data_IF_950088412435
#
_entry.id   IF_950088412435
#
_cell.length_a   1.000
_cell.length_b   1.000
_cell.length_c   1.000
_cell.angle_alpha   90.00
_cell.angle_beta   90.00
_cell.angle_gamma   90.00
#
_symmetry.space_group_name_H-M   'P 1'
#
loop_
_entity.id
_entity.type
_entity.pdbx_description
1 polymer ?
#
# COMPACT_ATOMS: atom_id res chain seq x y z
N UNK A 1 31.52 -5.82 9.05
CA UNK A 1 32.66 -6.61 7.99
C UNK A 1 33.08 -5.84 7.14
N UNK A 2 33.97 -4.72 6.70
CA UNK A 2 33.77 -4.03 5.16
C UNK A 2 35.08 -4.68 4.83
N UNK A 3 35.94 -4.67 3.77
CA UNK A 3 37.18 -5.19 2.85
C UNK A 3 37.05 -4.01 1.68
N UNK A 4 38.18 -3.37 1.89
CA UNK A 4 38.31 -2.25 0.93
C UNK A 4 39.86 -2.47 0.25
N UNK A 5 39.95 -2.59 -1.13
CA UNK A 5 41.02 -2.58 -1.73
C UNK A 5 40.95 -1.40 -2.86
N UNK A 6 41.75 -0.68 -2.41
CA UNK A 6 42.50 0.95 -3.26
C UNK A 6 44.02 0.51 -3.74
N UNK A 7 44.09 1.31 -5.50
CA UNK A 7 45.49 1.37 -5.83
C UNK A 7 45.57 2.23 -7.00
N UNK A 8 46.59 2.58 -7.05
CA UNK A 8 46.60 4.24 -7.96
C UNK A 8 47.73 4.88 -8.08
N UNK A 9 48.03 5.70 -8.97
CA UNK A 9 48.83 6.74 -9.26
C UNK A 9 48.79 7.31 -8.41
N UNK A 10 50.18 8.23 -7.73
CA UNK A 10 49.95 9.23 -7.02
C UNK A 10 50.88 10.68 -7.51
N UNK A 11 50.52 11.41 -7.61
CA UNK A 11 51.26 12.67 -8.47
C UNK A 11 52.24 12.94 -7.56
N UNK A 12 53.20 13.72 -7.51
CA UNK A 12 54.79 13.82 -7.27
C UNK A 12 54.56 15.28 -6.39
N UNK A 13 54.68 15.02 -4.98
CA UNK A 13 54.61 16.24 -4.07
C UNK A 13 55.75 17.66 -4.49
N UNK A 14 55.41 18.34 -4.40
CA UNK A 14 56.41 19.36 -4.32
C UNK A 14 56.55 20.25 -3.08
N UNK A 15 57.58 20.42 -2.77
CA UNK A 15 57.81 21.04 -1.48
C UNK A 15 58.52 22.09 -1.33
N UNK A 16 58.19 23.14 -0.97
CA UNK A 16 58.80 24.78 -1.19
C UNK A 16 59.72 24.91 0.74
N UNK A 17 60.92 25.38 0.18
CA UNK A 17 61.74 25.47 1.59
C UNK A 17 61.25 26.82 1.65
N UNK A 18 60.68 27.66 1.24
CA UNK A 18 60.92 29.28 1.75
C UNK A 18 59.71 29.64 0.97
N UNK A 19 58.41 29.80 1.69
CA UNK A 19 57.30 30.31 1.12
C UNK A 19 57.42 29.31 0.07
N UNK A 20 56.91 30.17 -1.73
CA UNK A 20 56.89 29.74 -2.74
C UNK A 20 57.94 29.49 -3.52
N UNK A 21 59.32 29.99 -2.71
CA UNK A 21 60.37 29.61 -3.51
C UNK A 21 60.95 28.40 -3.38
N UNK A 22 62.27 27.99 -4.04
CA UNK A 22 62.70 26.80 -4.05
C UNK A 22 61.91 25.84 -3.76
N UNK A 23 61.34 25.48 -5.20
CA UNK A 23 60.76 24.05 -5.25
C UNK A 23 61.54 22.61 -4.98
N UNK A 24 61.34 22.10 -4.13
CA UNK A 24 62.03 20.73 -3.64
C UNK A 24 61.21 19.52 -4.13
N UNK A 25 61.84 18.71 -5.22
CA UNK A 25 60.90 17.16 -5.73
C UNK A 25 60.87 16.12 -4.59
N UNK A 26 60.89 15.96 -3.94
CA UNK A 26 61.41 14.26 -3.46
C UNK A 26 61.33 13.45 -3.87
N UNK A 27 61.86 12.32 -3.62
CA UNK A 27 61.65 11.21 -4.50
C UNK A 27 61.07 10.33 -3.57
N UNK A 28 59.32 10.16 -4.09
CA UNK A 28 58.60 9.50 -2.99
C UNK A 28 57.52 8.65 -4.36
N UNK A 29 57.07 7.70 -3.88
CA UNK A 29 56.57 6.15 -4.59
C UNK A 29 55.64 7.20 -5.70
N UNK A 30 55.49 6.20 -6.81
CA UNK A 30 54.17 7.85 -7.75
C UNK A 30 53.05 6.39 -7.64
N UNK A 31 52.94 5.48 -6.90
CA UNK A 31 51.89 4.63 -6.98
C UNK A 31 51.86 4.07 -5.24
N UNK A 32 50.42 4.03 -4.88
CA UNK A 32 49.87 3.66 -3.42
C UNK A 32 49.20 1.80 -4.33
N UNK A 33 49.12 1.06 -2.81
CA UNK A 33 48.01 -0.45 -2.80
C UNK A 33 47.99 0.18 -1.36
N UNK A 34 46.59 -0.28 -1.02
CA UNK A 34 45.74 -0.18 0.35
C UNK A 34 44.74 -1.42 0.81
N UNK A 35 44.99 -1.82 1.47
CA UNK A 35 43.88 -3.02 1.70
C UNK A 35 43.27 -2.84 3.43
N UNK A 36 42.04 -2.57 3.15
CA UNK A 36 42.22 -2.59 4.69
C UNK A 36 40.60 -3.47 5.10
N UNK A 37 40.87 -3.69 6.22
CA UNK A 37 39.13 -4.61 7.25
C UNK A 37 38.96 -3.82 8.17
N UNK A 38 37.70 -3.30 8.24
CA UNK A 38 36.96 -2.89 9.12
C UNK A 38 36.03 -3.31 9.51
N UNK A 39 35.89 -3.64 10.91
CA UNK A 39 34.94 -3.78 11.90
C UNK A 39 34.24 -2.69 12.75
N UNK A 40 33.25 -2.74 12.37
CA UNK A 40 32.49 -1.85 13.48
C UNK A 40 30.97 -2.51 13.77
N UNK A 41 31.16 -2.46 15.38
CA UNK A 41 30.09 -3.04 15.73
C UNK A 41 29.31 -2.00 16.66
N UNK A 42 28.17 -1.55 16.68
CA UNK A 42 27.19 -0.62 17.56
C UNK A 42 27.06 -1.33 18.62
N UNK A 43 27.48 -0.98 19.92
CA UNK A 43 27.50 -1.31 21.15
C UNK A 43 26.06 -0.94 21.84
N UNK A 44 25.68 0.63 21.89
CA UNK A 44 24.53 1.46 22.00
C UNK A 44 24.55 2.61 21.11
N UNK A 45 23.35 2.68 20.82
CA UNK A 45 23.06 3.86 19.92
C UNK A 45 21.27 4.46 20.03
N UNK A 46 21.25 4.68 21.15
CA UNK A 46 20.38 5.66 22.04
C UNK A 46 19.08 4.98 21.57
N UNK A 47 19.09 3.58 22.20
CA UNK A 47 17.89 2.63 21.89
C UNK A 47 17.50 2.60 20.21
N UNK A 48 18.04 2.97 19.24
CA UNK A 48 17.38 3.64 17.65
C UNK A 48 17.67 2.30 17.13
N UNK A 49 18.33 0.74 17.45
CA UNK A 49 18.18 -0.25 16.89
C UNK A 49 16.76 -1.25 17.19
N UNK A 50 16.42 -1.17 18.78
CA UNK A 50 15.31 -1.36 19.50
C UNK A 50 13.93 -0.87 18.92
N UNK A 51 14.05 0.81 18.57
CA UNK A 51 13.27 1.37 17.93
C UNK A 51 12.40 0.78 16.33
N UNK A 52 13.80 0.62 15.90
CA UNK A 52 13.58 0.21 14.89
C UNK A 52 13.09 -1.20 14.21
N UNK A 53 13.52 -1.82 15.41
CA UNK A 53 12.24 -3.70 15.61
C UNK A 53 11.27 -3.52 15.81
N UNK A 54 10.80 -2.08 17.08
CA UNK A 54 9.53 -2.47 17.23
C UNK A 54 8.83 -1.80 15.89
N UNK A 55 9.45 -0.46 15.21
CA UNK A 55 8.89 -0.01 14.13
C UNK A 55 8.56 -1.05 12.78
N UNK A 56 9.27 -2.01 12.41
CA UNK A 56 8.89 -3.17 11.83
C UNK A 56 7.98 -4.19 12.19
N UNK A 57 7.83 -4.17 13.52
CA UNK A 57 7.00 -5.22 14.20
C UNK A 57 5.49 -4.79 13.88
N UNK A 58 5.79 -3.38 14.28
CA UNK A 58 4.36 -2.80 14.25
C UNK A 58 3.91 -2.64 12.92
N UNK A 59 4.78 -2.11 11.72
CA UNK A 59 4.26 -1.99 10.28
C UNK A 59 3.65 -3.47 9.87
N UNK A 60 4.53 -4.89 9.92
CA UNK A 60 4.12 -5.85 9.75
C UNK A 60 2.42 -6.08 10.52
N UNK A 61 2.28 -5.68 11.30
CA UNK A 61 0.91 -5.86 11.76
C UNK A 61 -0.40 -5.00 11.28
N UNK A 62 0.51 -3.67 10.89
CA UNK A 62 -0.77 -2.46 10.26
C UNK A 62 -0.55 -3.00 8.65
N UNK A 63 0.28 -3.84 7.79
CA UNK A 63 -0.30 -4.58 6.89
C UNK A 63 -0.93 -5.75 6.85
N UNK A 64 -0.98 -6.53 8.11
CA UNK A 64 -1.92 -7.75 8.14
C UNK A 64 -3.35 -6.89 8.02
N UNK A 65 -3.82 -5.91 9.35
CA UNK A 65 -5.00 -5.80 9.71
C UNK A 65 -5.28 -5.05 8.15
N UNK A 66 -4.34 -4.11 7.36
CA UNK A 66 -4.49 -3.66 5.97
C UNK A 66 -5.20 -5.05 5.10
N UNK A 67 -4.62 -5.79 4.58
CA UNK A 67 -4.95 -6.87 4.74
C UNK A 67 -6.70 -7.27 5.04
N UNK A 68 -6.98 -7.49 6.02
CA UNK A 68 -8.04 -7.46 6.89
C UNK A 68 -9.07 -6.84 6.54
N UNK A 69 -9.02 -5.88 6.08
CA UNK A 69 -9.74 -4.54 6.02
C UNK A 69 -10.18 -4.87 4.90
N UNK A 70 -9.16 -4.77 3.66
CA UNK A 70 -9.59 -5.20 2.62
C UNK A 70 -10.29 -6.10 2.01
N UNK A 71 -10.17 -7.30 2.83
CA UNK A 71 -10.94 -8.53 2.77
C UNK A 71 -12.25 -8.64 2.98
N UNK A 72 -12.70 -7.39 4.24
CA UNK A 72 -13.75 -7.24 4.62
C UNK A 72 -14.73 -5.81 3.94
N UNK A 73 -14.18 -4.98 3.14
CA UNK A 73 -14.52 -3.99 1.73
C UNK A 73 -14.83 -5.13 0.69
N UNK A 74 -13.57 -6.29 0.18
CA UNK A 74 -14.02 -7.06 -1.03
C UNK A 74 -15.53 -7.88 -0.55
N UNK A 75 -15.62 -8.35 0.38
CA UNK A 75 -16.68 -9.08 0.66
C UNK A 75 -18.16 -8.56 0.89
N UNK A 76 -17.98 -7.54 1.35
CA UNK A 76 -18.82 -6.23 1.41
C UNK A 76 -19.14 -5.47 -0.14
N UNK A 77 -18.39 -5.36 -0.73
CA UNK A 77 -18.67 -5.03 -2.18
C UNK A 77 -19.48 -6.30 -3.28
N UNK A 78 -18.94 -7.29 -2.81
CA UNK A 78 -19.60 -8.67 -3.75
C UNK A 78 -20.82 -9.01 -3.09
N UNK A 79 -21.31 -8.55 -1.76
CA UNK A 79 -22.49 -8.83 -1.47
C UNK A 79 -23.57 -7.35 -1.81
N UNK A 80 -23.14 -6.50 -2.05
CA UNK A 80 -23.91 -5.50 -2.64
C UNK A 80 -24.14 -5.54 -3.81
N UNK A 81 -22.94 -6.16 -4.91
CA UNK A 81 -23.50 -6.43 -6.39
C UNK A 81 -23.95 -7.78 -6.56
N UNK A 82 -24.17 -8.37 -5.88
CA UNK A 82 -24.89 -9.81 -5.67
C UNK A 82 -26.38 -8.98 -5.26
N UNK A 83 -26.98 -8.56 -4.43
CA UNK A 83 -28.14 -7.67 -3.94
C UNK A 83 -28.48 -6.93 -4.86
N UNK A 84 -27.43 -6.26 -6.11
CA UNK A 84 -28.05 -5.33 -7.08
C UNK A 84 -28.21 -6.69 -8.22
N UNK A 85 -27.36 -7.45 -8.17
CA UNK A 85 -28.09 -8.42 -9.04
C UNK A 85 -29.64 -9.28 -9.11
N UNK A 86 -29.61 -9.49 -7.79
CA UNK A 86 -31.17 -9.91 -7.25
C UNK A 86 -32.41 -8.91 -7.67
N UNK A 87 -32.19 -7.60 -7.16
CA UNK A 87 -32.93 -6.62 -7.64
C UNK A 87 -33.21 -6.73 -9.11
N UNK A 88 -32.41 -6.54 -10.07
CA UNK A 88 -32.72 -6.23 -11.37
C UNK A 88 -33.18 -7.68 -11.92
N UNK A 89 -32.73 -9.31 -11.65
CA UNK A 89 -34.18 -10.09 -11.71
C UNK A 89 -35.18 -9.74 -10.92
N UNK A 90 -35.60 -9.44 -10.13
CA UNK A 90 -37.21 -8.74 -9.80
C UNK A 90 -37.38 -8.07 -10.59
N UNK A 91 -36.50 -6.68 -10.85
CA UNK A 91 -37.44 -6.34 -11.88
C UNK A 91 -37.66 -6.63 -13.26
N UNK A 92 -36.73 -7.43 -13.72
CA UNK A 92 -37.04 -8.67 -14.99
C UNK A 92 -38.15 -8.78 -15.09
N UNK A 93 -38.49 -9.56 -14.38
CA UNK A 93 -39.60 -10.33 -13.88
C UNK A 93 -41.09 -9.68 -14.03
N UNK A 94 -40.75 -8.50 -12.85
CA UNK A 94 -42.12 -7.54 -13.36
C UNK A 94 -42.55 -6.90 -14.40
N UNK A 95 -41.06 -6.70 -15.37
CA UNK A 95 -41.05 -5.83 -16.60
C UNK A 95 -41.77 -7.17 -17.45
N UNK A 96 -41.36 -8.07 -17.36
CA UNK A 96 -41.71 -9.10 -18.50
C UNK A 96 -43.15 -9.16 -18.64
N UNK A 97 -44.08 -9.49 -16.79
CA UNK A 97 -45.12 -9.11 -16.75
C UNK A 97 -46.26 -8.11 -17.16
N UNK A 98 -45.53 -7.00 -17.04
CA UNK A 98 -46.24 -5.67 -17.50
C UNK A 98 -46.18 -5.76 -18.85
N UNK A 99 -45.49 -6.27 -19.72
CA UNK A 99 -45.37 -6.20 -21.11
C UNK A 99 -46.59 -7.41 -21.22
N UNK A 100 -46.59 -8.68 -21.00
CA UNK A 100 -47.40 -9.17 -21.19
C UNK A 100 -48.81 -8.62 -21.11
N UNK A 101 -49.24 -8.23 -20.21
CA UNK A 101 -50.48 -6.89 -19.88
C UNK A 101 -50.67 -5.83 -20.85
N UNK A 102 -49.84 -5.38 -20.94
CA UNK A 102 -49.83 -4.08 -22.20
C UNK A 102 -49.74 -4.75 -23.27
N UNK A 103 -49.38 -5.09 -23.66
CA UNK A 103 -49.53 -6.21 -25.00
C UNK A 103 -51.24 -7.03 -25.19
N UNK A 104 -51.76 -7.50 -23.83
CA UNK A 104 -53.16 -7.45 -24.15
C UNK A 104 -53.92 -6.49 -23.94
N UNK A 105 -53.62 -5.61 -23.18
CA UNK A 105 -54.20 -4.46 -23.46
C UNK A 105 -54.38 -3.44 -24.56
N UNK A 106 -53.22 -3.46 -25.37
CA UNK A 106 -53.08 -3.29 -26.69
C UNK A 106 -53.62 -4.14 -27.69
N UNK A 107 -54.01 -4.97 -27.47
CA UNK A 107 -55.01 -5.78 -28.50
C UNK A 107 -56.80 -5.65 -28.33
N UNK A 108 -57.28 -5.47 -26.78
CA UNK A 108 -58.49 -4.88 -26.82
C UNK A 108 -58.81 -3.39 -27.28
N UNK A 109 -57.47 -2.33 -27.00
CA UNK A 109 -58.01 -0.77 -27.85
C UNK A 109 -58.06 -0.94 -28.85
N UNK A 110 -57.27 -1.89 -29.82
CA UNK A 110 -57.51 -1.99 -31.00
C UNK A 110 -58.74 -2.65 -31.81
N UNK A 111 -59.54 -3.52 -31.25
CA UNK A 111 -60.66 -4.10 -30.97
C UNK A 111 -61.98 -2.91 -30.78
N UNK A 112 -61.95 -2.01 -29.81
CA UNK A 112 -62.44 -1.29 -29.47
C UNK A 112 -62.42 -0.24 -30.63
N UNK A 113 -61.04 0.21 -30.94
CA UNK A 113 -61.23 1.16 -32.61
C UNK A 113 -61.47 0.43 -33.58
N UNK A 114 -62.03 -0.74 -33.80
CA UNK A 114 -62.44 -1.59 -35.18
C UNK A 114 -63.78 -1.05 -35.04
N UNK A 115 -63.97 -1.18 -33.36
CA UNK A 115 -65.56 -1.20 -33.42
C UNK A 115 -66.33 0.40 -33.16
N UNK A 116 -65.29 1.01 -33.77
CA UNK A 116 -65.27 2.92 -33.88
C UNK A 116 -65.48 3.54 -32.25
N UNK A 117 -65.17 2.68 -31.19
CA UNK A 117 -65.27 3.37 -29.10
C UNK A 117 -64.42 4.02 -29.07
N UNK A 118 -62.97 4.27 -29.88
CA UNK A 118 -62.28 4.75 -29.46
C UNK A 118 -61.28 5.50 -30.47
N UNK A 119 -60.40 6.24 -30.36
CA UNK A 119 -59.62 7.23 -31.34
C UNK A 119 -58.15 6.44 -31.78
N UNK A 120 -57.42 6.57 -32.73
CA UNK A 120 -56.43 6.55 -32.95
C UNK A 120 -55.49 6.56 -32.11
N UNK A 121 -55.60 7.67 -31.88
CA UNK A 121 -54.52 8.43 -30.98
C UNK A 121 -54.62 7.44 -29.47
N UNK A 122 -55.48 6.94 -28.94
CA UNK A 122 -55.31 5.82 -27.71
C UNK A 122 -54.86 4.82 -28.42
N UNK A 123 -55.09 4.21 -29.65
CA UNK A 123 -54.13 3.11 -29.79
C UNK A 123 -52.81 3.46 -30.18
N UNK A 124 -52.22 4.69 -30.66
CA UNK A 124 -50.69 5.03 -30.45
C UNK A 124 -50.47 5.32 -29.09
N UNK A 125 -51.01 6.28 -28.02
CA UNK A 125 -50.45 6.10 -26.86
C UNK A 125 -50.53 4.56 -26.21
N UNK A 126 -51.27 3.58 -26.41
CA UNK A 126 -51.06 2.24 -25.65
C UNK A 126 -49.65 1.41 -26.65
N UNK A 127 -49.38 1.62 -27.87
CA UNK A 127 -47.97 1.45 -28.58
C UNK A 127 -47.04 2.09 -28.02
N UNK A 128 -47.13 2.99 -27.51
CA UNK A 128 -46.08 3.71 -26.76
C UNK A 128 -45.70 3.44 -25.44
N UNK A 129 -46.45 3.41 -24.80
CA UNK A 129 -46.45 2.34 -23.59
C UNK A 129 -45.52 1.38 -23.81
N UNK A 130 -46.07 0.47 -24.76
CA UNK A 130 -45.34 -0.85 -24.77
C UNK A 130 -44.14 -0.72 -25.10
N UNK A 131 -44.03 -0.07 -26.07
CA UNK A 131 -42.51 0.31 -27.09
C UNK A 131 -41.53 0.60 -25.53
N UNK A 132 -42.38 1.72 -24.36
CA UNK A 132 -41.41 2.19 -23.58
C UNK A 132 -41.11 1.06 -22.61
N UNK A 133 -42.08 0.10 -22.10
CA UNK A 133 -42.28 -0.88 -21.45
C UNK A 133 -40.92 -1.97 -22.10
N UNK A 134 -40.81 -2.54 -23.32
CA UNK A 134 -39.66 -3.32 -23.99
C UNK A 134 -38.59 -2.55 -23.77
N UNK A 135 -38.63 -1.30 -24.07
CA UNK A 135 -37.32 -0.74 -24.00
C UNK A 135 -36.67 -0.86 -22.17
N UNK A 136 -37.42 -0.50 -21.08
CA UNK A 136 -37.18 -0.51 -20.01
C UNK A 136 -36.66 -2.50 -19.87
N UNK A 137 -37.56 -2.70 -20.38
CA UNK A 137 -36.93 -4.42 -20.14
C UNK A 137 -35.39 -4.71 -20.48
N UNK A 138 -35.01 -4.13 -21.98
CA UNK A 138 -33.98 -4.18 -22.27
C UNK A 138 -32.74 -3.44 -21.70
N UNK A 139 -32.99 -2.29 -20.94
CA UNK A 139 -32.32 -1.71 -20.25
C UNK A 139 -31.85 -2.62 -18.70
N UNK A 140 -32.78 -3.21 -18.21
CA UNK A 140 -32.80 -4.24 -17.09
C UNK A 140 -31.56 -5.58 -17.59
N UNK A 141 -32.16 -6.04 -18.49
CA UNK A 141 -31.19 -7.37 -19.61
C UNK A 141 -29.91 -6.69 -19.58
N UNK A 142 -29.39 -5.46 -20.64
CA UNK A 142 -28.07 -5.05 -20.51
C UNK A 142 -27.48 -4.77 -19.07
N UNK A 143 -28.05 -4.29 -18.05
CA UNK A 143 -28.08 -4.36 -16.62
C UNK A 143 -27.36 -5.31 -16.01
N UNK A 144 -28.38 -6.40 -16.16
CA UNK A 144 -27.80 -7.86 -15.65
C UNK A 144 -26.91 -7.94 -15.96
N UNK A 145 -26.53 -8.33 -17.50
CA UNK A 145 -25.30 -8.64 -18.16
C UNK A 145 -24.04 -7.90 -17.58
N UNK A 146 -23.93 -6.37 -17.34
CA UNK A 146 -23.09 -5.55 -17.02
C UNK A 146 -22.62 -6.05 -15.41
N UNK A 147 -23.70 -5.98 -14.51
CA UNK A 147 -23.33 -6.58 -12.86
C UNK A 147 -22.77 -8.32 -13.13
N UNK A 148 -23.18 -8.87 -14.06
CA UNK A 148 -23.00 -10.44 -13.77
C UNK A 148 -21.47 -10.35 -14.34
N UNK A 149 -21.12 -9.73 -15.27
CA UNK A 149 -19.64 -9.50 -15.89
C UNK A 149 -19.25 -8.84 -14.86
N UNK A 150 -19.39 -7.83 -13.90
CA UNK A 150 -18.79 -7.31 -12.72
C UNK A 150 -17.94 -7.97 -12.08
N UNK A 151 -19.47 -9.39 -11.92
CA UNK A 151 -18.78 -10.02 -10.67
C UNK A 151 -18.16 -11.44 -11.32
N UNK A 152 -18.15 -11.85 -12.16
CA UNK A 152 -17.45 -12.59 -12.92
C UNK A 152 -15.80 -12.09 -12.72
N UNK A 153 -15.54 -11.19 -12.63
CA UNK A 153 -13.71 -10.75 -12.94
C UNK A 153 -13.76 -10.57 -11.53
N UNK A 154 -14.68 -9.91 -10.58
CA UNK A 154 -14.37 -10.07 -8.80
C UNK A 154 -14.13 -11.85 -8.41
N UNK A 155 -15.21 -12.79 -9.05
CA UNK A 155 -14.76 -14.12 -8.81
C UNK A 155 -13.49 -15.00 -9.50
N UNK A 156 -13.06 -14.54 -10.41
CA UNK A 156 -12.26 -14.46 -11.50
C UNK A 156 -12.62 -15.91 -12.55
N UNK A 157 -13.48 -16.03 -12.94
CA UNK A 157 -14.43 -16.64 -13.65
C UNK A 157 -14.03 -16.27 -15.60
N UNK A 158 -15.18 -17.01 -15.95
CA UNK A 158 -15.22 -16.34 -17.25
C UNK A 158 -15.85 -14.59 -17.04
N UNK A 159 -15.72 -14.33 -17.70
CA UNK A 159 -16.82 -12.83 -18.21
C UNK A 159 -17.87 -12.88 -18.47
N UNK A 160 -18.08 -13.66 -19.67
CA UNK A 160 -19.23 -14.44 -20.60
C UNK A 160 -20.55 -15.02 -19.47
N UNK A 161 -20.25 -15.25 -18.50
CA UNK A 161 -21.16 -16.10 -17.61
C UNK A 161 -22.22 -14.67 -17.28
N UNK A 162 -23.83 -15.29 -17.77
CA UNK A 162 -24.85 -15.15 -16.64
C UNK A 162 -24.83 -15.67 -15.66
N UNK A 163 -24.46 -14.98 -14.43
CA UNK A 163 -25.09 -15.11 -13.10
C UNK A 163 -26.25 -14.96 -12.43
N UNK A 164 -27.21 -16.24 -12.17
CA UNK A 164 -28.29 -16.28 -11.72
C UNK A 164 -27.91 -16.12 -10.03
N UNK A 165 -29.12 -15.49 -9.68
CA UNK A 165 -29.05 -15.12 -8.02
C UNK A 165 -30.03 -16.66 -7.61
N UNK A 166 -29.11 -16.91 -6.32
CA UNK A 166 -29.84 -17.97 -5.66
C UNK A 166 -30.95 -17.17 -4.76
N UNK A 167 -32.04 -17.27 -4.88
CA UNK A 167 -33.10 -16.29 -3.77
C UNK A 167 -33.41 -16.96 -2.58
N UNK A 168 -32.83 -18.00 -2.18
CA UNK A 168 -33.01 -18.82 -1.26
C UNK A 168 -32.80 -18.05 0.05
N UNK A 169 -31.52 -17.88 0.08
CA UNK A 169 -30.92 -17.42 1.17
C UNK A 169 -31.14 -16.17 1.82
N UNK A 170 -31.87 -15.34 0.86
CA UNK A 170 -32.30 -13.65 1.10
C UNK A 170 -33.61 -14.06 2.17
N UNK A 171 -34.01 -14.59 1.83
CA UNK A 171 -35.63 -15.46 2.89
C UNK A 171 -35.44 -15.58 4.37
N UNK A 172 -34.30 -16.21 4.68
CA UNK A 172 -33.96 -16.37 6.15
C UNK A 172 -33.74 -15.22 6.61
N UNK A 173 -34.90 -15.18 7.81
CA UNK A 173 -35.03 -14.48 9.00
C UNK A 173 -33.65 -14.27 9.55
N UNK A 174 -33.19 -12.85 9.49
CA UNK A 174 -31.82 -12.52 10.96
C UNK A 174 -32.08 -11.91 11.69
N UNK A 175 -31.80 -13.07 13.06
CA UNK A 175 -32.31 -12.61 14.32
C UNK A 175 -31.27 -11.33 14.37
N UNK A 176 -31.75 -10.09 14.64
CA UNK A 176 -30.71 -8.77 14.94
C UNK A 176 -30.88 -9.00 15.88
N UNK A 177 -29.28 -8.74 17.03
CA UNK A 177 -28.63 -8.15 18.27
C UNK A 177 -28.93 -6.68 18.61
N UNK A 178 -29.07 -6.60 20.00
CA UNK A 178 -29.05 -5.13 20.26
C UNK A 178 -28.22 -4.18 19.53
N UNK A 179 -28.45 -2.93 19.48
CA UNK A 179 -27.56 -2.09 18.80
C UNK A 179 -26.28 -1.83 19.56
N UNK A 180 -26.54 -1.93 20.82
CA UNK A 180 -25.25 -1.68 21.94
C UNK A 180 -24.51 -2.84 21.74
N UNK A 181 -24.99 -3.88 21.64
CA UNK A 181 -24.00 -5.25 21.15
C UNK A 181 -23.12 -5.46 19.99
N UNK A 182 -23.76 -5.04 18.63
CA UNK A 182 -22.97 -4.58 18.17
C UNK A 182 -22.04 -3.73 18.02
N UNK A 183 -22.20 -2.29 18.70
CA UNK A 183 -21.18 -1.16 19.07
C UNK A 183 -20.13 -1.81 19.92
N UNK A 184 -20.11 -2.97 20.84
CA UNK A 184 -19.14 -3.22 21.63
C UNK A 184 -18.25 -4.26 20.81
N UNK A 185 -18.96 -5.22 20.11
CA UNK A 185 -18.23 -5.95 19.19
C UNK A 185 -17.64 -5.29 17.61
N UNK A 186 -17.95 -4.17 17.24
CA UNK A 186 -17.40 -3.68 16.23
C UNK A 186 -15.93 -2.81 16.99
N UNK A 187 -16.06 -1.89 18.49
CA UNK A 187 -14.76 -1.66 18.54
C UNK A 187 -13.78 -2.65 19.04
N UNK A 188 -14.43 -3.51 19.54
CA UNK A 188 -13.23 -5.32 19.54
C UNK A 188 -13.05 -5.91 18.44
N UNK A 189 -13.51 -5.84 17.46
CA UNK A 189 -13.53 -6.83 16.48
C UNK A 189 -13.11 -6.07 14.66
N UNK A 190 -13.55 -4.92 14.57
CA UNK A 190 -13.34 -4.16 13.63
C UNK A 190 -12.04 -3.90 13.20
N UNK A 191 -11.40 -4.64 11.63
CA UNK A 191 -10.57 -4.74 11.50
C UNK A 191 -9.75 -3.40 11.32
N UNK A 192 -10.39 -2.15 10.89
CA UNK A 192 -10.13 -1.00 10.82
C UNK A 192 -9.84 0.20 11.84
N UNK A 193 -10.76 -0.46 13.36
CA UNK A 193 -10.42 0.34 14.35
C UNK A 193 -8.99 0.08 15.03
N UNK A 194 -8.81 -1.51 14.58
CA UNK A 194 -7.34 -2.06 15.00
C UNK A 194 -6.29 -1.39 14.15
N UNK A 195 -6.24 -1.49 12.79
CA UNK A 195 -5.45 -0.25 12.38
C UNK A 195 -4.75 1.02 12.64
N UNK A 196 -6.33 1.70 12.96
CA UNK A 196 -5.89 3.20 13.45
C UNK A 196 -5.26 3.39 15.15
N UNK A 197 -5.43 1.77 15.75
CA UNK A 197 -4.62 1.83 16.74
C UNK A 197 -3.45 1.32 16.88
N UNK A 198 -2.77 0.46 15.58
CA UNK A 198 -1.44 0.00 15.36
C UNK A 198 -0.90 1.50 14.64
N UNK A 199 -1.25 2.32 14.11
CA UNK A 199 -0.87 3.45 12.99
C UNK A 199 -0.75 4.51 14.35
N UNK A 200 -1.28 4.78 15.33
CA UNK A 200 -1.26 5.36 17.11
C UNK A 200 0.27 4.94 17.67
N UNK A 201 0.12 3.49 17.47
CA UNK A 201 1.16 3.50 17.91
C UNK A 201 2.66 3.24 17.50
N UNK A 202 2.21 3.60 15.84
CA UNK A 202 3.12 3.19 15.20
C UNK A 202 4.38 4.88 15.52
N UNK A 203 2.82 6.03 15.08
CA UNK A 203 3.59 7.46 15.47
C UNK A 203 4.02 7.67 16.80
N UNK A 204 3.57 7.40 17.99
CA UNK A 204 4.14 7.01 19.13
C UNK A 204 5.63 6.12 18.95
N UNK A 205 6.17 5.17 18.47
CA UNK A 205 7.11 4.71 17.94
C UNK A 205 8.10 5.29 17.33
N UNK A 206 7.93 6.81 16.41
CA UNK A 206 8.52 7.68 15.84
C UNK A 206 8.74 8.84 16.61
N UNK A 207 7.89 9.40 17.57
CA UNK A 207 8.41 9.87 18.51
C UNK A 207 9.47 9.68 19.81
N UNK A 208 9.15 8.84 19.79
CA UNK A 208 10.62 7.77 21.00
C UNK A 208 11.92 7.43 20.26
N UNK A 209 11.50 7.46 18.66
CA UNK A 209 12.58 6.87 17.66
C UNK A 209 13.68 8.34 17.73
N UNK A 210 12.48 9.36 17.47
CA UNK A 210 13.10 11.19 17.37
C UNK A 210 13.70 11.46 18.43
N UNK A 211 13.30 10.73 19.65
CA UNK A 211 13.93 11.54 20.85
C UNK A 211 15.43 10.48 20.96
N UNK A 212 15.49 9.60 20.04
CA UNK A 212 17.05 8.90 20.54
C UNK A 212 18.01 9.06 20.14
N UNK A 213 17.37 10.00 18.46
CA UNK A 213 18.81 11.12 18.16
C UNK A 213 19.42 12.14 18.57
N UNK A 214 19.12 12.17 19.90
CA UNK A 214 19.77 12.68 21.08
C UNK A 214 20.35 12.14 22.44
N UNK A 215 20.13 11.06 21.87
CA UNK A 215 21.45 10.30 23.03
C UNK A 215 22.81 9.82 22.32
N UNK A 216 23.52 9.90 23.23
CA UNK A 216 24.84 9.44 22.64
C UNK A 216 24.87 8.03 21.62
N UNK A 217 26.44 7.63 20.95
CA UNK A 217 26.30 6.48 20.46
C UNK A 217 27.61 6.08 21.07
N UNK A 218 27.78 4.46 21.06
CA UNK A 218 29.07 3.94 21.67
C UNK A 218 28.97 3.01 20.63
N UNK A 219 30.09 2.50 19.71
CA UNK A 219 31.06 1.20 18.81
C UNK A 219 32.05 1.34 19.53
N UNK A 220 32.14 0.05 19.20
CA UNK A 220 33.36 -1.00 18.77
C UNK A 220 34.15 -0.73 17.58
N UNK A 221 35.45 -0.66 17.47
CA UNK A 221 35.69 -0.11 15.78
C UNK A 221 36.93 -1.25 16.30
N UNK A 222 37.72 -1.91 15.15
CA UNK A 222 38.48 -2.30 14.71
C UNK A 222 39.30 -2.60 13.56
N UNK A 223 40.35 -2.07 12.71
CA UNK A 223 40.72 -2.24 11.75
C UNK A 223 41.96 -2.65 11.58
N UNK A 224 42.44 -3.17 10.61
CA UNK A 224 43.50 -3.37 10.02
C UNK A 224 43.60 -3.08 8.28
N UNK A 225 45.15 -1.87 8.43
CA UNK A 225 45.37 -1.64 6.91
C UNK A 225 46.97 -2.05 6.72
N UNK A 226 46.78 -2.91 5.38
CA UNK A 226 48.27 -3.03 4.59
C UNK A 226 48.21 -2.21 3.79
N UNK A 227 49.47 -1.23 3.87
CA UNK A 227 49.18 -0.18 2.66
C UNK A 227 51.05 0.43 2.86
N UNK A 228 50.82 -0.01 1.11
CA UNK A 228 52.48 0.26 0.43
C UNK A 228 52.75 1.64 -0.41
N UNK A 229 52.77 2.77 -0.55
CA UNK A 229 53.47 3.25 1.38
C UNK A 229 52.32 3.42 1.95
N UNK A 230 52.57 3.44 3.36
CA UNK A 230 51.73 4.09 4.41
C UNK A 230 51.37 5.56 4.32
N UNK A 231 52.56 6.08 3.87
CA UNK A 231 52.34 7.79 3.59
C UNK A 231 53.42 7.97 2.68
N UNK A 232 53.28 9.17 2.13
CA UNK A 232 54.18 9.95 1.32
C UNK A 232 55.75 9.88 1.24
N UNK A 233 55.96 10.11 2.62
CA UNK A 233 57.28 10.27 3.41
C UNK A 233 57.63 8.83 3.65
N UNK A 234 57.24 8.06 3.58
CA UNK A 234 57.88 6.95 4.24
C UNK A 234 58.51 6.39 3.26
N UNK A 235 59.65 5.04 3.51
CA UNK A 235 59.63 4.03 2.59
C UNK A 235 58.79 3.11 1.79
N UNK A 236 59.35 2.88 0.46
CA UNK A 236 58.21 2.31 -0.31
C UNK A 236 58.25 0.97 0.31
N UNK A 237 57.59 0.37 1.29
CA UNK A 237 57.13 -0.79 1.66
C UNK A 237 55.98 -1.36 2.00
N UNK A 238 56.03 -2.24 2.48
CA UNK A 238 54.47 -3.03 3.16
C UNK A 238 54.54 -2.38 4.33
N UNK A 239 53.76 -2.10 5.03
CA UNK A 239 53.79 -1.72 6.42
C UNK A 239 51.85 -2.06 6.89
N UNK A 240 51.99 -2.92 7.77
CA UNK A 240 50.55 -3.33 8.20
C UNK A 240 50.42 -2.42 9.41
N UNK A 241 49.46 -1.87 9.80
CA UNK A 241 49.05 -1.06 10.88
C UNK A 241 47.41 -1.93 11.25
N UNK A 242 47.31 -2.06 12.88
CA UNK A 242 45.80 -2.09 13.40
C UNK A 242 45.46 -1.29 14.31
N UNK A 243 43.97 -1.27 14.31
CA UNK A 243 43.86 -0.34 15.68
C UNK A 243 42.92 -1.35 16.21
N UNK A 244 42.55 -0.89 16.86
CA UNK A 244 41.27 -1.55 18.12
C UNK A 244 40.63 -0.31 19.25
N UNK A 245 39.37 0.18 19.15
CA UNK A 245 39.33 1.03 20.14
C UNK A 245 37.39 1.56 20.41
N UNK A 246 37.21 2.25 21.65
CA UNK A 246 35.74 2.21 21.67
C UNK A 246 35.83 3.55 20.86
N UNK A 247 34.43 3.96 19.96
CA UNK A 247 34.51 5.07 19.56
C UNK A 247 33.08 5.87 20.46
N UNK A 248 32.74 6.91 21.02
CA UNK A 248 31.56 7.49 21.60
C UNK A 248 31.22 8.55 21.06
N UNK A 249 30.42 8.97 20.35
CA UNK A 249 29.67 10.36 19.82
C UNK A 249 28.76 10.84 20.22
N UNK A 250 28.70 11.90 20.30
CA UNK A 250 27.41 12.50 21.09
C UNK A 250 27.04 13.74 20.23
N UNK A 251 25.90 13.94 19.26
CA UNK A 251 25.66 14.94 18.55
C UNK A 251 24.97 16.30 19.32
N UNK A 252 25.95 17.40 19.68
CA UNK A 252 25.84 18.34 20.39
C UNK A 252 24.53 19.16 19.42
N UNK A 253 24.70 19.19 18.53
CA UNK A 253 23.75 20.09 17.42
C UNK A 253 22.52 19.37 17.88
N UNK A 254 21.92 18.27 17.92
CA UNK A 254 20.97 17.87 18.16
C UNK A 254 19.71 18.59 19.17
N UNK A 255 20.53 18.80 20.42
CA UNK A 255 19.79 19.56 21.50
C UNK A 255 19.46 20.96 20.71
N UNK A 256 19.83 21.58 19.84
CA UNK A 256 19.44 22.87 19.42
C UNK A 256 18.39 22.72 18.22
N UNK A 257 18.43 21.56 17.11
CA UNK A 257 17.66 21.09 16.30
C UNK A 257 15.92 20.28 16.82
N UNK A 258 16.15 19.74 17.64
CA UNK A 258 15.01 18.71 17.75
C UNK A 258 14.09 19.73 18.56
N UNK A 259 13.87 20.94 19.20
CA UNK A 259 13.17 21.59 19.94
C UNK A 259 12.04 22.09 18.99
N UNK A 260 12.29 21.74 17.53
CA UNK A 260 11.07 22.01 16.65
C UNK A 260 10.09 20.91 16.07
N UNK A 261 10.40 19.73 16.58
CA UNK A 261 9.89 18.54 15.76
C UNK A 261 9.28 17.65 17.57
#
# INVERSE_FOLDING_TARGET
LEIGLKGGIIGQPVVFQNGLSNPTYPDTPDWSQNYTVDFNQPLYQGGKIRRSIQKADIETEIARLQRMTNQADIKLGLLNQYLTLFTLFKQHLVLTRNIEESERRLQDIRQMKKEGLITNNDVLRSEMQLTNDRLSLQETENSIALVSQQLDILLGQDENLLLKPDTTVLYQAVALQPYDDYIVQAYANDPAMKLLRAQTELARNEIRSAKSFSLPSVSLYASNTLARPISRTLADMYNNNWNVGVSVSYPLSSLYKNNHK
#
